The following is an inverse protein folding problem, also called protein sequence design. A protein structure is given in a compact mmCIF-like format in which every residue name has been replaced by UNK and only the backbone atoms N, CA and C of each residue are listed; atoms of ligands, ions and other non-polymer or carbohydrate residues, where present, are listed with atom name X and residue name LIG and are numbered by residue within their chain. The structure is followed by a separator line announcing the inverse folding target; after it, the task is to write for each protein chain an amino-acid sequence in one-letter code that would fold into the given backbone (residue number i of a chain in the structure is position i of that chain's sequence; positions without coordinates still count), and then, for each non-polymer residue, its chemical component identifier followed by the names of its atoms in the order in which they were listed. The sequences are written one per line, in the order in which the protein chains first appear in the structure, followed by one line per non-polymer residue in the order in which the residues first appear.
data_IF_511935339614
#
_entry.id   IF_511935339614
#
_cell.length_a   1.000
_cell.length_b   1.000
_cell.length_c   1.000
_cell.angle_alpha   90.00
_cell.angle_beta   90.00
_cell.angle_gamma   90.00
#
_symmetry.space_group_name_H-M   'P 1'
#
loop_
_entity.id
_entity.type
_entity.pdbx_description
1 polymer ?
#
# COMPACT_ATOMS: atom_id res chain seq x y z
N UNK A 1 8.94 -21.62 -13.05
CA UNK A 1 8.08 -20.70 -13.55
C UNK A 1 8.36 -20.21 -12.10
N UNK A 2 7.97 -18.74 -12.41
CA UNK A 2 8.60 -17.46 -11.45
C UNK A 2 6.90 -17.29 -10.75
N UNK A 3 7.34 -16.81 -9.50
CA UNK A 3 6.25 -16.44 -8.54
C UNK A 3 5.82 -14.84 -9.16
N UNK A 4 4.91 -14.40 -8.95
CA UNK A 4 4.16 -13.48 -9.46
C UNK A 4 4.28 -12.55 -8.96
N UNK A 5 4.47 -12.37 -7.54
CA UNK A 5 3.92 -11.54 -6.81
C UNK A 5 4.36 -10.28 -6.44
N UNK A 6 3.35 -9.39 -6.72
CA UNK A 6 3.25 -7.55 -6.41
C UNK A 6 3.65 -7.01 -6.09
N UNK A 7 3.05 -7.60 -4.81
CA UNK A 7 3.80 -6.76 -3.30
C UNK A 7 3.44 -7.94 -2.07
N UNK A 8 3.13 -7.62 -0.48
CA UNK A 8 2.61 -8.43 0.26
C UNK A 8 1.70 -7.29 1.04
N UNK A 9 0.94 -8.07 1.40
CA UNK A 9 -0.45 -7.41 2.30
C UNK A 9 -0.58 -8.00 3.74
N UNK A 10 -0.49 -7.14 4.91
CA UNK A 10 -1.23 -7.37 6.19
C UNK A 10 -1.99 -7.25 6.27
N UNK A 11 -3.28 -7.82 7.51
CA UNK A 11 -4.61 -7.13 7.48
C UNK A 11 -4.88 -6.99 8.52
N UNK A 12 -3.97 -5.51 9.10
CA UNK A 12 -3.94 -4.75 10.02
C UNK A 12 -2.63 -4.11 10.83
N UNK A 13 -2.68 -3.54 11.49
CA UNK A 13 -1.43 -3.34 11.88
C UNK A 13 -0.76 -4.64 13.09
N UNK A 14 0.38 -4.74 12.71
CA UNK A 14 1.07 -6.05 13.88
C UNK A 14 0.68 -6.92 12.87
N UNK A 15 -0.46 -7.62 11.71
CA UNK A 15 -0.34 -8.39 11.11
C UNK A 15 0.79 -9.13 10.32
N UNK A 16 0.44 -10.60 10.19
CA UNK A 16 2.30 -11.00 9.19
C UNK A 16 1.94 -10.12 7.70
N UNK A 17 2.80 -9.88 7.54
CA UNK A 17 2.85 -9.56 5.34
C UNK A 17 2.91 -10.74 4.81
N UNK A 18 1.97 -10.92 3.83
CA UNK A 18 1.81 -12.27 3.43
C UNK A 18 1.84 -11.42 1.89
N UNK A 19 2.69 -12.55 0.99
CA UNK A 19 3.07 -12.22 -0.15
C UNK A 19 1.93 -12.49 -1.29
N UNK A 20 1.53 -11.47 -1.80
CA UNK A 20 -0.02 -11.43 -2.74
C UNK A 20 0.68 -10.70 -4.48
N UNK A 21 -0.80 -11.02 -5.36
CA UNK A 21 -0.04 -11.35 -6.39
C UNK A 21 -1.16 -9.63 -6.93
N UNK A 22 -0.59 -9.09 -7.92
CA UNK A 22 -1.72 -7.96 -8.60
C UNK A 22 -3.38 -8.23 -8.43
N UNK A 23 -3.73 -9.07 -8.54
CA UNK A 23 -5.42 -9.54 -8.43
C UNK A 23 -5.42 -9.90 -6.85
N UNK A 24 -5.23 -10.21 -6.59
CA UNK A 24 -5.50 -10.32 -4.84
C UNK A 24 -4.87 -9.06 -4.34
N UNK A 25 -4.26 -7.96 -4.48
CA UNK A 25 -4.44 -6.72 -3.98
C UNK A 25 -5.10 -5.72 -4.65
N UNK A 26 -5.47 -5.92 -5.95
CA UNK A 26 -6.38 -5.30 -6.33
C UNK A 26 -7.65 -5.58 -5.54
N UNK A 27 -8.17 -6.81 -5.46
CA UNK A 27 -9.67 -7.32 -4.96
C UNK A 27 -9.61 -6.54 -4.05
N UNK A 28 -8.23 -6.88 -2.93
CA UNK A 28 -8.35 -6.15 -1.49
C UNK A 28 -9.01 -4.64 -1.39
N UNK A 29 -8.54 -3.87 -2.37
CA UNK A 29 -8.49 -2.37 -2.54
C UNK A 29 -10.48 -2.53 -2.82
N UNK A 30 -11.02 -2.99 -3.30
CA UNK A 30 -12.07 -2.81 -4.02
C UNK A 30 -13.27 -3.30 -3.19
N UNK A 31 -13.07 -4.03 -1.91
CA UNK A 31 -13.77 -3.99 -0.76
C UNK A 31 -14.47 -3.47 -0.54
N UNK A 32 -15.88 -3.93 -0.37
CA UNK A 32 -16.67 -2.47 -0.13
C UNK A 32 -16.57 -2.50 1.23
N UNK A 33 -15.86 -3.01 2.25
CA UNK A 33 -16.17 -2.56 3.51
C UNK A 33 -14.59 -1.86 3.87
N UNK A 34 -14.43 -1.95 3.15
CA UNK A 34 -12.73 -1.00 3.15
C UNK A 34 -13.24 0.39 2.98
N UNK A 35 -14.00 0.74 2.10
CA UNK A 35 -14.69 2.19 1.72
C UNK A 35 -15.29 2.66 2.86
N UNK A 36 -16.31 1.82 3.75
CA UNK A 36 -17.05 2.02 4.54
C UNK A 36 -16.12 2.43 5.79
N UNK A 37 -14.79 1.79 6.10
CA UNK A 37 -14.20 1.86 7.09
C UNK A 37 -13.61 2.96 6.75
N UNK A 38 -12.54 3.36 5.46
CA UNK A 38 -12.41 4.89 5.46
C UNK A 38 -13.46 6.09 5.86
N UNK A 39 -14.37 5.80 5.45
CA UNK A 39 -15.60 7.20 5.79
C UNK A 39 -15.65 6.91 7.35
N UNK A 40 -16.05 5.72 8.13
CA UNK A 40 -15.79 5.98 9.52
C UNK A 40 -14.48 6.99 9.69
N UNK A 41 -13.55 5.92 9.35
CA UNK A 41 -12.12 7.08 9.95
C UNK A 41 -12.16 8.60 9.81
N UNK A 42 -12.46 8.58 8.36
CA UNK A 42 -12.47 10.59 8.14
C UNK A 42 -14.00 10.99 8.71
N UNK A 43 -14.69 10.27 9.39
CA UNK A 43 -15.87 11.16 10.47
C UNK A 43 -15.03 11.29 11.91
N UNK A 44 -14.32 10.55 12.16
CA UNK A 44 -13.12 10.78 13.41
C UNK A 44 -13.09 9.20 13.95
N UNK A 45 -13.50 7.89 13.69
CA UNK A 45 -12.98 6.85 14.39
C UNK A 45 -11.82 6.46 13.83
N UNK A 46 -10.69 7.26 15.23
CA UNK A 46 -9.46 6.92 14.31
C UNK A 46 -9.02 5.15 14.61
N UNK A 47 -9.60 4.77 15.60
CA UNK A 47 -8.73 3.50 15.89
C UNK A 47 -8.97 2.50 14.86
N UNK A 48 -9.96 2.95 14.35
CA UNK A 48 -9.86 1.90 12.75
C UNK A 48 -9.19 1.97 11.90
N UNK A 49 -8.21 2.97 12.27
CA UNK A 49 -6.71 2.76 11.07
C UNK A 49 -5.76 1.39 11.47
N UNK A 50 -5.75 1.39 12.64
CA UNK A 50 -5.14 -0.01 13.00
C UNK A 50 -5.82 -1.24 11.92
N UNK A 51 -6.84 -1.40 12.16
CA UNK A 51 -7.09 -2.42 11.08
C UNK A 51 -7.54 -2.41 9.49
N UNK A 52 -7.06 -1.44 9.09
CA UNK A 52 -6.62 -0.92 7.15
C UNK A 52 -5.72 -2.15 7.02
N UNK A 53 -6.27 -2.66 6.04
CA UNK A 53 -5.04 -3.97 5.28
C UNK A 53 -3.23 -2.51 5.36
N UNK A 54 -2.59 -3.07 5.45
CA UNK A 54 -0.86 -2.74 4.90
C UNK A 54 -0.69 -3.28 3.90
N UNK A 55 -0.05 -2.47 3.00
CA UNK A 55 0.58 -3.23 1.90
C UNK A 55 2.16 -2.69 1.55
N UNK A 56 3.23 -3.56 1.41
CA UNK A 56 4.38 -3.19 1.03
C UNK A 56 5.12 -3.41 -0.41
N UNK A 57 4.84 -1.71 -1.61
CA UNK A 57 5.30 -1.65 -2.56
C UNK A 57 6.50 -2.32 -2.65
N UNK A 58 7.43 -2.23 -2.04
CA UNK A 58 8.86 -2.19 -2.34
C UNK A 58 9.90 -3.77 -2.14
N UNK A 59 8.62 -4.60 -1.21
CA UNK A 59 9.17 -6.07 -0.92
C UNK A 59 8.06 -6.90 -0.65
N UNK A 60 7.79 -8.12 -1.46
CA UNK A 60 7.13 -9.10 -1.43
C UNK A 60 6.74 -10.24 -0.43
N UNK A 61 7.99 -10.08 0.18
CA UNK A 61 7.51 -11.41 1.79
C UNK A 61 9.05 -10.96 2.39
N UNK A 62 8.37 -10.92 3.59
CA UNK A 62 9.39 -11.12 4.89
C UNK A 62 9.43 -12.13 5.46
N UNK A 63 10.50 -12.39 6.40
CA UNK A 63 10.84 -13.19 7.55
C UNK A 63 10.02 -12.76 8.89
N UNK A 64 9.46 -13.65 9.28
CA UNK A 64 8.69 -13.60 10.33
C UNK A 64 7.26 -12.27 10.27
N UNK A 65 7.12 -11.69 11.15
CA UNK A 65 6.12 -10.91 11.32
C UNK A 65 6.28 -9.21 11.43
N UNK A 66 7.68 -9.11 11.29
CA UNK A 66 8.14 -7.55 11.36
C UNK A 66 8.70 -7.18 9.41
N UNK A 67 8.27 -5.99 8.72
CA UNK A 67 8.44 -5.00 7.75
C UNK A 67 9.78 -4.59 8.05
N UNK A 68 11.21 -4.96 8.39
CA UNK A 68 12.38 -4.89 8.39
C UNK A 68 13.11 -4.38 7.08
N UNK A 69 13.98 -3.91 6.77
CA UNK A 69 14.91 -3.83 5.75
C UNK A 69 15.59 -4.92 5.90
N UNK A 70 16.07 -5.26 6.85
CA UNK A 70 16.87 -6.54 7.46
C UNK A 70 16.46 -8.26 7.40
N UNK A 71 14.68 -7.71 7.26
CA UNK A 71 13.63 -9.02 7.23
C UNK A 71 12.87 -9.59 5.64
N UNK A 72 13.54 -8.17 4.88
CA UNK A 72 13.21 -8.16 3.44
C UNK A 72 14.25 -9.66 2.54
N UNK A 73 12.58 -10.33 2.39
CA UNK A 73 13.66 -11.69 1.54
C UNK A 73 13.33 -11.79 -0.18
N UNK A 74 12.24 -10.98 -0.44
CA UNK A 74 11.89 -10.53 -1.87
C UNK A 74 11.74 -9.14 -2.01
N UNK A 75 12.98 -8.69 -2.12
CA UNK A 75 12.54 -7.13 -2.78
C UNK A 75 12.44 -7.16 -3.84
N UNK A 76 11.54 -5.61 -4.22
CA UNK A 76 10.68 -5.37 -5.76
C UNK A 76 11.22 -4.23 -5.83
N UNK A 77 11.50 -4.14 -7.40
CA UNK A 77 11.94 -2.45 -7.70
C UNK A 77 11.18 -1.37 -7.96
N UNK A 78 10.70 -1.13 -6.76
CA UNK A 78 9.74 -0.14 -6.50
C UNK A 78 10.30 0.70 -5.24
N UNK A 79 9.97 2.11 -5.09
CA UNK A 79 9.97 3.29 -4.23
C UNK A 79 9.37 3.95 -3.70
N UNK A 80 8.97 4.10 -2.83
CA UNK A 80 7.73 4.33 -2.12
C UNK A 80 8.13 5.59 -2.11
N UNK A 81 7.36 6.84 -2.10
CA UNK A 81 7.27 8.37 -1.61
C UNK A 81 6.00 8.26 -0.67
N UNK A 82 6.15 8.87 0.60
CA UNK A 82 5.10 8.54 1.04
C UNK A 82 5.25 10.61 1.13
N UNK A 83 4.00 11.52 1.06
CA UNK A 83 3.78 12.55 1.42
C UNK A 83 2.67 12.77 2.36
N UNK A 84 3.17 13.46 3.31
CA UNK A 84 2.21 13.59 4.58
C UNK A 84 2.56 15.39 4.85
N UNK A 85 1.76 15.74 3.83
CA UNK A 85 1.85 17.57 4.62
C UNK A 85 0.02 17.67 4.63
N UNK A 86 -0.58 17.76 6.02
CA UNK A 86 -1.72 18.07 5.55
C UNK A 86 -2.20 19.27 4.87
N UNK A 87 -3.41 19.02 4.63
CA UNK A 87 -4.58 20.18 3.60
C UNK A 87 -3.49 20.10 2.22
N UNK A 88 -2.38 18.96 1.63
CA UNK A 88 -1.60 19.33 0.26
C UNK A 88 -1.43 18.19 -0.68
N UNK A 89 -2.44 16.68 0.14
CA UNK A 89 -2.97 15.85 -0.13
C UNK A 89 -2.84 15.42 -2.10
N UNK A 90 -4.38 16.32 -2.38
CA UNK A 90 -4.67 16.71 -3.28
C UNK A 90 -3.77 17.65 -4.54
N UNK A 91 -3.50 18.74 -3.87
CA UNK A 91 -2.24 19.00 -4.93
C UNK A 91 -0.99 17.95 -5.25
N UNK A 92 -1.00 17.28 -4.83
CA UNK A 92 0.29 16.45 -4.77
C UNK A 92 -0.15 15.39 -5.29
N UNK A 93 -1.13 15.01 -5.00
CA UNK A 93 -2.02 13.49 -6.19
C UNK A 93 -2.20 13.99 -7.48
N UNK A 94 -2.68 15.18 -7.80
CA UNK A 94 -2.82 16.28 -9.16
C UNK A 94 -1.28 16.72 -9.73
N UNK A 95 -0.24 16.90 -9.21
CA UNK A 95 1.15 16.69 -9.54
C UNK A 95 1.55 15.15 -10.23
N UNK A 96 1.18 14.37 -9.41
CA UNK A 96 1.74 12.57 -9.61
C UNK A 96 1.17 12.50 -10.74
N UNK A 97 -0.17 12.76 -10.83
CA UNK A 97 -1.02 12.43 -12.28
C UNK A 97 -0.29 13.26 -13.59
N UNK A 98 0.19 14.44 -13.26
CA UNK A 98 0.36 15.02 -14.21
C UNK A 98 1.72 14.49 -15.08
N UNK A 99 2.77 14.07 -13.76
CA UNK A 99 4.20 13.55 -14.07
C UNK A 99 3.97 12.26 -14.60
N UNK A 100 2.80 11.56 -13.87
CA UNK A 100 2.25 9.95 -15.03
C UNK A 100 1.81 10.44 -16.13
N UNK A 101 1.38 11.01 -16.92
CA UNK A 101 0.75 11.52 -17.81
C UNK A 101 1.54 11.86 -18.90
N UNK A 102 3.04 12.91 -18.34
CA UNK A 102 3.46 12.62 -19.08
C UNK A 102 4.95 11.72 -19.54
N UNK A 103 4.83 10.58 -19.00
CA UNK A 103 5.31 9.75 -19.15
C UNK A 103 6.99 9.60 -18.51
N UNK A 104 7.28 10.81 -17.50
CA UNK A 104 8.10 11.16 -16.83
C UNK A 104 8.71 10.12 -15.41
N UNK A 105 7.86 9.48 -14.91
CA UNK A 105 7.06 8.94 -13.96
C UNK A 105 6.32 7.39 -13.94
N UNK A 106 6.46 6.50 -13.82
CA UNK A 106 5.65 5.26 -13.89
C UNK A 106 5.34 5.13 -12.20
N UNK A 107 4.60 5.83 -12.11
CA UNK A 107 3.62 5.56 -10.46
C UNK A 107 2.55 4.61 -10.30
N UNK A 108 2.70 4.15 -9.41
CA UNK A 108 1.42 3.08 -8.88
C UNK A 108 0.41 4.02 -7.97
N UNK A 109 -0.49 4.12 -7.84
CA UNK A 109 -1.43 5.03 -7.19
C UNK A 109 -2.64 4.02 -6.22
#
# INVERSE_FOLDING_TARGET
MQSQYFTCIGRGHGAPAVPATREQWEAVRREPWLKQMCQRIENGDEALKARLPIWTPSCAEFRGNHRAVKDALRPLPRLMLDFDQKGHSKEILAKAMELMEQGKWDILL
#
